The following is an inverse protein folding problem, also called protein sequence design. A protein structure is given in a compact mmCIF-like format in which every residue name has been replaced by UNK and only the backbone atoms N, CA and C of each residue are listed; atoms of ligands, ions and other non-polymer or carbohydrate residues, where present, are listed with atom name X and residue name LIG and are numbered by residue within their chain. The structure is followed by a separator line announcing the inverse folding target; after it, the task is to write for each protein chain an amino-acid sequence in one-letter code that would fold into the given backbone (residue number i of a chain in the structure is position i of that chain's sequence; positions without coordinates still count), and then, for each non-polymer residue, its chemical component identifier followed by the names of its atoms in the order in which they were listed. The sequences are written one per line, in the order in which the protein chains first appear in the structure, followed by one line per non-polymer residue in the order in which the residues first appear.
data_IF_774817241735
#
_entry.id   IF_774817241735
#
_cell.length_a   1.000
_cell.length_b   1.000
_cell.length_c   1.000
_cell.angle_alpha   90.00
_cell.angle_beta   90.00
_cell.angle_gamma   90.00
#
_symmetry.space_group_name_H-M   'P 1'
#
loop_
_entity.id
_entity.type
_entity.pdbx_description
1 polymer ?
#
# COMPACT_ATOMS: atom_id res chain seq x y z
N UNK A 1 2.45 -1.09 7.87
CA UNK A 1 2.60 -2.31 7.97
C UNK A 1 0.99 -2.98 8.82
N UNK A 2 0.32 -3.93 8.45
CA UNK A 2 -0.97 -4.40 9.21
C UNK A 2 -0.40 -4.78 10.35
N UNK A 3 -0.95 -4.69 11.89
CA UNK A 3 -0.57 -5.22 13.03
C UNK A 3 -0.54 -6.77 12.90
N UNK A 4 -1.71 -7.50 12.04
CA UNK A 4 -1.57 -8.62 12.55
C UNK A 4 -0.38 -10.25 12.09
N UNK A 5 0.07 -9.16 10.79
CA UNK A 5 0.66 -9.67 9.90
C UNK A 5 2.43 -9.56 9.70
N UNK A 6 2.75 -8.40 8.73
CA UNK A 6 3.67 -7.75 8.44
C UNK A 6 4.44 -7.24 9.35
N UNK A 7 3.79 -6.45 10.66
CA UNK A 7 4.52 -5.90 11.56
C UNK A 7 4.70 -7.35 12.70
N UNK A 8 4.18 -8.32 12.88
CA UNK A 8 4.55 -8.99 13.23
C UNK A 8 5.66 -9.99 12.53
N UNK A 9 5.78 -10.14 11.60
CA UNK A 9 6.75 -10.45 10.56
C UNK A 9 8.08 -9.71 10.76
N UNK A 10 7.76 -8.43 11.10
CA UNK A 10 8.87 -7.45 10.97
C UNK A 10 9.67 -7.42 12.67
N UNK A 11 8.67 -8.00 13.45
CA UNK A 11 9.39 -8.54 15.06
C UNK A 11 9.62 -9.91 15.22
N UNK A 12 9.38 -10.39 14.20
CA UNK A 12 9.82 -11.61 14.12
C UNK A 12 11.53 -11.80 13.67
N UNK A 13 11.73 -10.49 12.38
CA UNK A 13 12.56 -11.09 11.51
C UNK A 13 14.22 -9.74 13.04
N UNK A 14 13.68 -9.38 13.70
CA UNK A 14 13.99 -8.24 15.07
C UNK A 14 14.71 -9.38 16.09
N UNK A 15 13.51 -10.51 16.82
CA UNK A 15 13.37 -11.47 17.17
C UNK A 15 14.88 -12.37 17.37
N UNK A 16 14.80 -12.61 15.58
CA UNK A 16 15.66 -14.11 14.83
C UNK A 16 16.62 -13.07 14.89
N UNK A 17 17.05 -11.80 15.03
CA UNK A 17 18.50 -11.06 14.44
C UNK A 17 18.64 -11.45 13.24
N UNK A 18 17.76 -11.41 12.32
CA UNK A 18 17.49 -11.18 10.92
C UNK A 18 18.02 -9.77 10.03
N UNK A 19 19.23 -9.69 10.12
CA UNK A 19 19.57 -8.35 9.18
C UNK A 19 18.86 -7.87 7.84
N UNK A 20 18.47 -6.38 7.93
CA UNK A 20 18.27 -5.97 6.46
C UNK A 20 18.11 -4.55 6.89
N UNK A 21 18.27 -3.96 5.47
CA UNK A 21 18.41 -2.56 5.40
C UNK A 21 17.75 -1.45 6.62
N UNK A 22 18.67 -0.66 6.71
CA UNK A 22 18.25 0.07 8.10
C UNK A 22 17.41 1.55 7.62
N UNK A 23 17.82 1.62 6.30
CA UNK A 23 16.24 2.83 5.98
C UNK A 23 14.70 3.10 6.01
N UNK A 24 14.75 1.85 6.75
CA UNK A 24 12.89 1.68 6.76
C UNK A 24 12.62 2.42 7.69
N UNK A 25 11.39 3.14 7.84
CA UNK A 25 10.62 3.51 9.40
C UNK A 25 9.26 2.91 9.35
N UNK A 26 8.53 2.26 10.16
CA UNK A 26 7.82 1.55 10.09
C UNK A 26 6.22 2.02 11.13
N UNK A 27 4.96 2.57 9.93
CA UNK A 27 4.33 2.98 10.76
C UNK A 27 3.27 2.05 10.78
N UNK A 28 2.71 1.57 12.04
CA UNK A 28 1.55 0.58 12.82
C UNK A 28 0.18 0.46 11.58
N UNK A 29 -0.15 0.38 11.22
CA UNK A 29 -2.00 0.41 11.69
C UNK A 29 -2.59 -1.40 11.60
N UNK A 30 -4.04 -1.08 11.45
CA UNK A 30 -4.58 -2.22 12.22
C UNK A 30 -4.55 -3.17 10.70
N UNK A 31 -5.09 -2.65 9.53
CA UNK A 31 -5.24 -3.35 8.11
C UNK A 31 -4.38 -2.70 7.17
N UNK A 32 -3.88 -3.39 6.43
CA UNK A 32 -3.19 -2.81 5.12
C UNK A 32 -4.83 -1.82 3.99
N UNK A 33 -6.21 -2.81 4.14
CA UNK A 33 -6.78 -1.89 4.02
C UNK A 33 -6.81 -0.02 4.35
N UNK A 34 -6.52 -0.33 5.76
CA UNK A 34 -6.78 1.27 6.05
C UNK A 34 -4.96 2.41 5.34
N UNK A 35 -4.73 1.93 4.69
CA UNK A 35 -4.05 2.87 4.19
C UNK A 35 -4.17 2.78 2.38
N UNK A 36 -4.22 3.96 2.24
CA UNK A 36 -5.35 4.53 1.52
C UNK A 36 -4.11 5.66 0.27
N UNK A 37 -4.49 6.20 -0.56
CA UNK A 37 -3.66 7.18 -1.75
C UNK A 37 -3.02 8.49 -0.90
N UNK A 38 -3.94 9.06 -0.35
CA UNK A 38 -3.91 9.90 0.31
C UNK A 38 -2.74 9.99 1.22
N UNK A 39 -2.44 8.58 2.67
CA UNK A 39 -1.01 9.01 3.17
C UNK A 39 0.04 8.42 2.41
N UNK A 40 -0.11 7.88 1.49
CA UNK A 40 1.29 7.15 0.37
C UNK A 40 1.44 8.55 0.01
N UNK A 41 0.66 9.47 -1.25
CA UNK A 41 0.92 10.74 -1.73
C UNK A 41 1.21 11.65 -0.57
N UNK A 42 1.03 11.79 0.54
CA UNK A 42 1.31 12.70 1.78
C UNK A 42 2.87 12.40 2.12
N UNK A 43 3.30 10.50 2.35
CA UNK A 43 4.57 10.11 2.44
C UNK A 43 5.69 10.72 1.50
N UNK A 44 5.37 11.00 0.13
CA UNK A 44 5.96 11.41 -0.99
C UNK A 44 6.23 13.15 -1.20
N UNK A 45 4.90 13.53 -0.39
CA UNK A 45 5.19 15.57 -0.03
C UNK A 45 6.38 15.59 0.94
N UNK A 46 6.20 14.59 2.11
CA UNK A 46 7.03 14.74 3.23
C UNK A 46 8.44 14.49 2.99
N UNK A 47 8.77 13.91 1.49
CA UNK A 47 10.06 13.44 1.19
C UNK A 47 10.56 12.23 0.93
N UNK A 48 9.48 10.75 1.17
CA UNK A 48 9.72 9.56 1.24
C UNK A 48 10.08 9.80 -0.51
N UNK A 49 11.47 9.07 -0.67
CA UNK A 49 12.00 8.27 -1.58
C UNK A 49 11.06 7.19 -2.38
N UNK A 50 10.62 6.30 -1.37
CA UNK A 50 9.94 5.25 -0.94
C UNK A 50 8.53 4.98 -0.45
N UNK A 51 7.78 4.42 -0.88
CA UNK A 51 6.75 3.57 0.41
C UNK A 51 6.24 2.38 0.07
N UNK A 52 6.68 1.40 1.34
CA UNK A 52 6.23 0.12 1.18
C UNK A 52 4.93 -0.25 1.94
N UNK A 53 4.09 -0.73 1.47
CA UNK A 53 2.59 -1.15 2.44
C UNK A 53 2.42 -2.53 2.20
N UNK A 54 3.23 -3.17 3.62
CA UNK A 54 2.59 -4.75 3.71
C UNK A 54 1.34 -4.88 4.49
N UNK A 55 0.60 -6.22 3.85
CA UNK A 55 -0.49 -6.77 4.64
C UNK A 55 -0.30 -7.96 5.09
N UNK A 56 -1.52 -8.74 5.73
CA UNK A 56 -1.47 -10.00 5.28
C UNK A 56 -1.43 -11.22 3.80
N UNK A 57 -1.52 -12.33 3.68
CA UNK A 57 -1.40 -12.88 2.74
C UNK A 57 -3.38 -12.63 2.18
N UNK A 58 -3.49 -12.39 0.70
CA UNK A 58 -4.89 -12.33 0.28
C UNK A 58 -5.22 -13.89 0.54
N UNK A 59 -6.49 -13.63 1.63
CA UNK A 59 -7.14 -15.16 2.29
C UNK A 59 -6.93 -15.27 3.67
N UNK A 60 -6.12 -14.63 4.23
CA UNK A 60 -5.39 -14.77 5.40
C UNK A 60 -5.53 -13.28 6.70
N UNK A 61 -6.49 -12.71 5.81
CA UNK A 61 -6.42 -11.26 6.47
C UNK A 61 -7.79 -11.35 8.04
N UNK A 62 -6.91 -10.91 8.46
CA UNK A 62 -7.39 -11.17 10.21
C UNK A 62 -9.56 -10.39 9.69
N UNK A 63 -9.42 -9.24 8.98
CA UNK A 63 -10.20 -8.37 8.68
C UNK A 63 -10.94 -8.61 7.54
N UNK A 64 -10.96 -9.82 7.40
CA UNK A 64 -11.58 -10.58 5.91
C UNK A 64 -11.26 -9.90 4.37
N UNK A 65 -11.66 -8.87 4.05
CA UNK A 65 -11.25 -8.90 3.00
C UNK A 65 -10.78 -7.06 2.92
N UNK A 66 -10.01 -6.82 3.95
CA UNK A 66 -9.28 -5.67 3.75
C UNK A 66 -8.06 -5.46 3.36
N UNK A 67 -7.35 -6.11 2.45
CA UNK A 67 -6.33 -6.54 2.22
C UNK A 67 -5.99 -6.60 0.79
N UNK A 68 -7.53 -7.02 -0.08
CA UNK A 68 -8.39 -6.76 -1.03
C UNK A 68 -8.10 -5.68 -1.66
N UNK A 69 -8.95 -4.87 -0.50
CA UNK A 69 -9.32 -3.09 -0.26
C UNK A 69 -8.21 -2.60 -0.76
N UNK A 70 -7.03 -3.09 -0.04
CA UNK A 70 -5.46 -2.54 -0.27
C UNK A 70 -5.13 -2.69 -1.67
N UNK A 71 -5.12 -3.69 -2.38
CA UNK A 71 -4.51 -4.30 -3.56
C UNK A 71 -5.28 -3.01 -4.27
N UNK A 72 -6.78 -3.13 -4.77
CA UNK A 72 -6.92 -1.80 -5.52
C UNK A 72 -6.16 -0.46 -5.06
N UNK A 73 -6.61 -0.16 -3.84
CA UNK A 73 -6.44 1.12 -3.84
C UNK A 73 -4.79 1.31 -3.89
N UNK A 74 -3.88 0.64 -3.91
CA UNK A 74 -2.42 0.58 -4.33
C UNK A 74 -2.80 0.62 -5.70
N UNK A 75 -3.06 0.05 -6.54
CA UNK A 75 -3.55 -0.63 -7.88
C UNK A 75 -3.66 0.79 -8.99
N UNK A 76 -4.89 1.65 -7.92
CA UNK A 76 -5.17 3.23 -8.19
C UNK A 76 -4.35 3.98 -7.99
N UNK A 77 -3.31 3.66 -6.80
CA UNK A 77 -2.16 4.85 -6.33
C UNK A 77 -1.09 4.90 -7.63
N UNK A 78 -0.92 3.51 -7.97
CA UNK A 78 0.36 4.03 -8.81
C UNK A 78 -0.22 4.26 -10.27
N UNK A 79 -1.36 4.58 -11.01
CA UNK A 79 -1.97 5.15 -12.34
C UNK A 79 -1.69 6.49 -11.54
N UNK A 80 -1.88 7.29 -10.13
CA UNK A 80 -1.82 8.42 -10.08
C UNK A 80 -0.39 8.84 -10.01
N UNK A 81 0.50 7.91 -9.54
CA UNK A 81 1.90 8.29 -9.22
C UNK A 81 2.64 8.64 -10.91
N UNK A 82 1.92 8.13 -11.60
CA UNK A 82 2.41 7.78 -13.07
C UNK A 82 1.95 9.25 -13.51
N UNK A 83 0.78 9.48 -13.60
CA UNK A 83 0.53 10.85 -14.12
C UNK A 83 0.97 12.27 -13.16
N UNK A 84 1.49 11.77 -11.84
CA UNK A 84 2.24 13.05 -11.49
C UNK A 84 3.60 13.15 -11.32
N UNK A 85 4.31 12.20 -12.17
CA UNK A 85 5.89 12.04 -12.47
C UNK A 85 6.86 11.03 -11.51
N UNK A 86 6.02 10.74 -11.08
CA UNK A 86 6.50 9.68 -10.22
C UNK A 86 6.36 8.35 -10.41
N UNK A 87 7.67 7.88 -10.44
CA UNK A 87 7.93 6.23 -10.63
C UNK A 87 7.06 5.10 -9.80
N UNK A 88 6.07 4.48 -10.88
CA UNK A 88 5.45 3.56 -10.10
C UNK A 88 6.32 2.72 -8.93
N UNK A 89 7.48 2.16 -9.27
CA UNK A 89 8.37 1.09 -8.30
C UNK A 89 8.77 1.91 -6.83
N UNK A 90 8.51 3.27 -7.05
CA UNK A 90 8.14 4.07 -5.46
C UNK A 90 7.28 3.56 -4.62
N UNK A 91 6.53 3.11 -4.97
CA UNK A 91 5.42 2.09 -4.05
C UNK A 91 5.36 0.76 -3.99
N UNK A 92 5.55 0.15 -3.39
CA UNK A 92 5.43 -1.14 -3.07
C UNK A 92 4.53 -1.90 -2.48
N UNK A 93 3.76 -2.89 -2.72
CA UNK A 93 2.48 -3.79 -2.05
C UNK A 93 3.20 -5.16 -1.89
N UNK A 94 3.34 -5.28 -0.58
CA UNK A 94 3.88 -7.08 -0.34
C UNK A 94 3.01 -7.15 0.95
N UNK A 95 2.88 -8.62 0.44
CA UNK A 95 2.14 -9.48 1.71
C UNK A 95 3.44 -10.21 2.34
N UNK A 96 2.89 -10.56 3.85
CA UNK A 96 4.03 -11.09 4.64
C UNK A 96 2.98 -11.59 5.52
N UNK A 97 3.08 -13.02 6.39
CA UNK A 97 2.29 -13.50 7.43
C UNK A 97 3.27 -13.03 8.57
N UNK A 98 2.66 -13.25 9.87
CA UNK A 98 3.27 -13.20 11.35
C UNK A 98 4.55 -13.82 11.33
N UNK A 99 4.93 -15.38 10.25
CA UNK A 99 5.55 -16.20 10.44
C UNK A 99 7.17 -16.31 9.42
N UNK A 100 6.99 -15.01 8.53
CA UNK A 100 7.65 -14.97 7.66
C UNK A 100 8.70 -13.72 7.95
N UNK A 101 9.29 -13.93 9.20
CA UNK A 101 10.78 -12.93 9.52
C UNK A 101 11.91 -13.18 8.31
N UNK A 102 12.51 -13.69 7.43
CA UNK A 102 13.14 -13.86 6.70
C UNK A 102 13.02 -13.15 5.26
N UNK A 103 11.70 -13.73 4.95
CA UNK A 103 10.87 -13.05 3.79
C UNK A 103 10.39 -11.39 3.94
N UNK A 104 10.33 -11.03 5.33
CA UNK A 104 10.43 -9.55 5.48
C UNK A 104 11.96 -8.91 5.35
N UNK A 105 12.40 -9.16 5.69
CA UNK A 105 14.36 -9.27 6.06
C UNK A 105 14.32 -8.75 4.01
N UNK A 106 14.34 -9.68 3.22
CA UNK A 106 14.63 -9.61 2.11
C UNK A 106 13.92 -8.47 0.97
N UNK A 107 12.34 -8.68 1.59
CA UNK A 107 11.49 -7.82 0.52
C UNK A 107 12.57 -6.46 1.12
N UNK A 108 12.27 -5.87 2.41
CA UNK A 108 13.17 -4.75 2.93
C UNK A 108 14.08 -4.56 1.72
N UNK A 109 15.33 -4.92 1.77
CA UNK A 109 16.35 -5.58 1.16
C UNK A 109 16.39 -5.15 -0.66
N UNK A 110 15.45 -5.82 -0.74
CA UNK A 110 15.04 -5.64 -2.52
C UNK A 110 14.74 -4.28 -3.01
N UNK A 111 13.62 -3.64 -1.79
CA UNK A 111 13.13 -2.47 -1.98
C UNK A 111 14.23 -1.52 -1.78
N UNK A 112 14.64 -1.23 -0.67
CA UNK A 112 15.90 -0.58 -0.45
C UNK A 112 16.88 -0.90 -1.72
N UNK A 113 16.95 -1.27 -2.32
CA UNK A 113 18.37 -1.55 -3.15
C UNK A 113 17.80 -1.18 -4.46
N UNK A 114 16.45 -1.38 -4.45
CA UNK A 114 15.69 -1.04 -5.82
C UNK A 114 15.59 0.66 -6.08
N UNK A 115 15.07 1.08 -4.37
CA UNK A 115 15.01 2.95 -4.27
C UNK A 115 16.05 3.39 -4.35
N UNK A 116 17.40 2.99 -3.96
CA UNK A 116 18.40 3.38 -4.20
C UNK A 116 19.56 3.49 -5.51
N UNK A 117 19.12 2.44 -6.54
CA UNK A 117 19.20 2.45 -7.77
C UNK A 117 18.13 3.40 -8.64
N UNK A 118 16.96 4.13 -8.06
CA UNK A 118 16.13 4.80 -8.82
C UNK A 118 16.42 6.07 -8.38
N UNK A 119 17.72 6.22 -7.09
CA UNK A 119 17.86 7.60 -6.27
C UNK A 119 16.91 8.63 -5.85
N UNK A 120 17.60 9.69 -5.44
CA UNK A 120 16.20 10.87 -4.48
C UNK A 120 15.39 10.95 -5.49
N UNK A 121 14.43 11.01 -4.74
CA UNK A 121 13.03 11.56 -5.13
C UNK A 121 13.16 13.01 -6.30
N UNK A 122 12.89 13.00 -7.06
CA UNK A 122 13.33 14.36 -8.13
C UNK A 122 11.87 14.41 -8.77
N UNK A 123 10.56 14.84 -7.80
CA UNK A 123 9.71 15.14 -8.26
C UNK A 123 9.01 16.67 -7.90
N UNK A 124 8.39 16.89 -9.05
CA UNK A 124 7.41 18.60 -9.13
C UNK A 124 6.89 18.31 -7.47
N UNK A 125 6.90 19.20 -6.50
CA UNK A 125 6.31 19.47 -5.28
C UNK A 125 4.87 19.61 -5.43
N UNK A 126 4.37 20.82 -6.51
CA UNK A 126 2.91 20.98 -7.08
C UNK A 126 2.37 19.73 -7.50
N UNK A 127 2.97 18.89 -7.94
CA UNK A 127 2.39 17.48 -8.95
C UNK A 127 1.71 16.66 -7.77
N UNK A 128 2.73 16.79 -6.85
CA UNK A 128 2.70 15.48 -5.70
C UNK A 128 1.08 16.32 -4.72
N UNK A 129 1.72 17.69 -4.75
CA UNK A 129 0.10 18.53 -3.55
C UNK A 129 -1.16 18.29 -4.64
N UNK A 130 -1.10 18.74 -5.89
CA UNK A 130 -1.89 18.22 -6.29
C UNK A 130 -2.97 17.25 -6.86
N UNK A 131 -2.13 16.03 -6.46
CA UNK A 131 -2.51 14.56 -6.75
C UNK A 131 -3.05 13.92 -5.14
N UNK A 132 -2.25 14.92 -4.31
CA UNK A 132 -2.87 14.36 -3.13
C UNK A 132 -4.09 14.50 -2.30
N UNK A 133 -4.65 16.27 -3.18
CA UNK A 133 -5.75 17.05 -3.11
C UNK A 133 -7.24 16.27 -3.53
N UNK A 134 -6.52 15.81 -4.63
CA UNK A 134 -7.21 14.96 -5.74
C UNK A 134 -7.57 13.42 -5.05
N UNK A 135 -7.12 12.67 -4.20
CA UNK A 135 -6.90 12.01 -3.71
C UNK A 135 -7.92 11.89 -2.08
N UNK A 136 -8.23 13.26 -1.89
CA UNK A 136 -8.96 13.95 -0.37
C UNK A 136 -9.84 13.52 -0.80
N UNK A 137 -10.85 13.60 -1.66
CA UNK A 137 -12.13 13.45 -2.10
C UNK A 137 -13.09 12.01 -1.64
N UNK A 138 -14.22 11.97 -0.78
CA UNK A 138 -14.76 10.56 -0.28
C UNK A 138 -14.69 9.60 -1.17
N UNK A 139 -15.44 9.98 -2.69
CA UNK A 139 -15.40 8.82 -3.59
C UNK A 139 -14.50 8.41 -3.68
N UNK A 140 -13.05 9.11 -3.97
CA UNK A 140 -11.27 8.44 -4.56
C UNK A 140 -11.52 7.69 -3.33
N UNK A 141 -11.45 7.89 -1.93
CA UNK A 141 -10.86 7.40 -0.46
C UNK A 141 -11.86 6.26 -0.12
N UNK A 142 -13.20 6.48 -0.38
CA UNK A 142 -13.95 5.04 0.07
C UNK A 142 -14.41 4.23 -1.33
N UNK A 143 -14.76 4.60 -2.22
CA UNK A 143 -15.43 3.26 -3.24
C UNK A 143 -14.07 2.39 -3.96
N UNK A 144 -12.97 3.52 -4.12
CA UNK A 144 -11.69 2.45 -5.04
C UNK A 144 -11.52 1.21 -4.24
N UNK A 145 -11.75 1.55 -3.00
CA UNK A 145 -12.03 0.14 -2.13
C UNK A 145 -12.97 -0.80 -1.98
N UNK A 146 -13.77 -0.47 -2.27
CA UNK A 146 -15.29 -1.32 -2.46
C UNK A 146 -15.73 -2.32 -3.28
N UNK A 147 -14.69 -2.46 -4.52
CA UNK A 147 -14.83 -3.55 -5.97
C UNK A 147 -15.59 -4.76 -5.44
N UNK A 148 -14.81 -5.17 -4.51
CA UNK A 148 -15.17 -6.50 -3.99
C UNK A 148 -16.85 -7.06 -3.39
N UNK A 149 -16.83 -6.10 -2.55
CA UNK A 149 -18.17 -6.04 -1.34
C UNK A 149 -19.17 -5.27 -2.50
N UNK A 150 -18.78 -4.69 -3.89
CA UNK A 150 -20.02 -4.38 -5.15
C UNK A 150 -20.68 -5.04 -5.94
N UNK A 151 -19.41 -6.31 -6.29
CA UNK A 151 -19.54 -7.27 -6.99
C UNK A 151 -20.29 -8.19 -6.55
N UNK A 152 -19.50 -8.76 -4.65
CA UNK A 152 -20.56 -9.81 -4.28
C UNK A 152 -21.33 -9.61 -3.57
N UNK A 153 -21.99 -8.59 -3.34
CA UNK A 153 -23.40 -7.83 -2.55
C UNK A 153 -24.18 -7.38 -3.60
N UNK A 154 -23.71 -6.36 -4.19
CA UNK A 154 -24.52 -5.24 -5.11
C UNK A 154 -24.09 -4.16 -4.70
N UNK A 155 -25.28 -2.65 -5.47
CA UNK A 155 -25.23 -1.54 -4.87
C UNK A 155 -26.29 -1.74 -4.21
N UNK A 156 -26.67 -0.25 -3.62
CA UNK A 156 -27.57 0.19 -2.21
C UNK A 156 -29.27 -0.78 -2.52
N UNK A 157 -29.26 -1.13 -3.64
CA UNK A 157 -30.70 -1.56 -4.33
C UNK A 157 -30.84 -2.72 -4.35
N UNK A 158 -29.32 -3.74 -4.23
CA UNK A 158 -29.04 -5.14 -4.44
C UNK A 158 -29.37 -5.65 -5.61
N UNK A 159 -28.78 -4.66 -7.05
CA UNK A 159 -28.28 -4.43 -8.05
C UNK A 159 -27.14 -5.52 -8.15
N UNK A 160 -26.74 -5.94 -9.16
CA UNK A 160 -25.39 -6.82 -9.66
C UNK A 160 -24.61 -5.27 -9.90
N UNK A 161 -23.10 -5.51 -9.83
CA UNK A 161 -22.53 -4.49 -10.68
C UNK A 161 -21.30 -5.24 -11.25
N UNK A 162 -21.28 -4.86 -12.55
CA UNK A 162 -20.41 -5.53 -13.43
C UNK A 162 -19.17 -5.37 -13.48
N UNK A 163 -18.11 -5.86 -13.53
CA UNK A 163 -16.75 -5.90 -13.27
C UNK A 163 -16.06 -4.65 -14.06
N UNK A 164 -16.95 -4.80 -15.55
CA UNK A 164 -16.49 -3.77 -16.06
C UNK A 164 -16.84 -2.50 -15.96
N UNK A 165 -17.36 -2.12 -14.65
CA UNK A 165 -17.55 -0.99 -13.99
C UNK A 165 -16.54 -0.05 -13.60
N UNK A 166 -15.26 -1.08 -13.43
CA UNK A 166 -14.08 -0.89 -12.58
C UNK A 166 -12.90 -0.73 -13.40
N UNK A 167 -12.86 -1.05 -14.42
CA UNK A 167 -11.86 -1.14 -15.53
C UNK A 167 -11.54 0.47 -16.07
#
# INVERSE_FOLDING_TARGET
MCNWCSYAGADLAGISRIKYAPNLRIIRVLCSGRVDPYVVLTAFEKGADGVLVAGCHPGDCHYISGNYQAEKKIKATWKILSKAGIDQKRLGLEWISAAEGQRFADVVNAFTQMITELGPLRADPRKIATAKEETADFRIRWLVGREKDLLEEGNVFGEPVEESTFE
#
